data_IF_399778913853
#
_entry.id   IF_399778913853
#
_cell.length_a   1.000
_cell.length_b   1.000
_cell.length_c   1.000
_cell.angle_alpha   90.00
_cell.angle_beta   90.00
_cell.angle_gamma   90.00
#
_symmetry.space_group_name_H-M   'P 1'
#
loop_
_entity.id
_entity.type
_entity.pdbx_description
1 polymer ?
#
# COMPACT_ATOMS: atom_id res chain seq x y z
N UNK A 1 -14.86 2.25 3.26
CA UNK A 1 -15.40 1.08 3.14
C UNK A 1 -14.04 -0.10 2.35
N UNK A 2 -14.08 0.06 1.26
CA UNK A 2 -12.56 -1.12 1.17
C UNK A 2 -11.30 -0.27 1.84
N UNK A 3 -10.97 0.92 2.01
CA UNK A 3 -9.80 0.97 2.64
C UNK A 3 -9.76 1.00 4.35
N UNK A 4 -10.82 1.30 4.61
CA UNK A 4 -11.28 0.62 6.09
C UNK A 4 -10.64 -1.14 6.77
N UNK A 5 -11.55 -1.77 5.59
CA UNK A 5 -10.90 -3.24 5.40
C UNK A 5 -9.90 -3.61 5.03
N UNK A 6 -8.82 -2.89 4.02
CA UNK A 6 -7.56 -2.87 4.10
C UNK A 6 -6.85 -2.84 5.12
N UNK A 7 -6.95 -1.82 5.98
CA UNK A 7 -6.35 -1.47 7.34
C UNK A 7 -6.72 -2.48 8.28
N UNK A 8 -8.04 -2.84 8.30
CA UNK A 8 -8.32 -3.99 9.58
C UNK A 8 -7.66 -5.38 9.01
N UNK A 9 -8.01 -5.72 7.97
CA UNK A 9 -6.72 -6.65 7.26
C UNK A 9 -5.13 -7.22 7.47
N UNK A 10 -4.93 -5.73 7.90
CA UNK A 10 -2.88 -5.55 7.48
C UNK A 10 -3.05 -5.69 9.31
N UNK A 11 -3.94 -5.03 10.01
CA UNK A 11 -3.81 -5.02 11.68
C UNK A 11 -3.66 -6.02 12.37
N UNK A 12 -4.86 -7.49 11.76
CA UNK A 12 -5.25 -8.25 12.07
C UNK A 12 -4.26 -9.46 11.68
N UNK A 13 -3.69 -9.41 10.65
CA UNK A 13 -2.38 -10.26 10.34
C UNK A 13 -0.89 -9.83 10.70
N UNK A 14 -0.66 -8.38 11.13
CA UNK A 14 0.43 -8.02 12.03
C UNK A 14 0.25 -8.55 13.12
N UNK A 15 -1.00 -8.75 14.29
CA UNK A 15 -0.94 -9.05 15.15
C UNK A 15 -0.86 -10.76 15.35
N UNK A 16 -1.87 -11.40 14.03
CA UNK A 16 -1.47 -12.95 14.47
C UNK A 16 -0.10 -13.96 13.75
N UNK A 17 0.65 -12.97 12.56
CA UNK A 17 1.36 -13.17 12.12
C UNK A 17 2.70 -12.67 11.20
N UNK A 18 3.46 -11.62 12.19
CA UNK A 18 4.23 -10.16 12.41
C UNK A 18 5.17 -10.23 10.93
N UNK A 19 5.19 -9.99 9.62
CA UNK A 19 5.73 -10.06 8.63
C UNK A 19 7.17 -8.88 8.61
N UNK A 20 8.10 -9.24 8.25
CA UNK A 20 9.17 -7.94 8.52
C UNK A 20 10.00 -7.91 7.53
N UNK A 21 10.51 -7.09 6.94
CA UNK A 21 11.75 -7.26 5.21
C UNK A 21 13.26 -6.26 6.67
N UNK A 22 13.64 -7.11 5.99
CA UNK A 22 15.43 -6.84 6.51
C UNK A 22 15.98 -5.52 5.75
N UNK A 23 16.27 -4.27 6.34
CA UNK A 23 17.07 -3.57 5.86
C UNK A 23 18.35 -3.41 5.64
N UNK A 24 19.20 -2.62 4.60
CA UNK A 24 20.64 -2.49 4.90
C UNK A 24 21.15 -1.72 5.74
N UNK A 25 22.42 -2.06 6.21
CA UNK A 25 23.31 -1.10 7.34
C UNK A 25 23.62 -0.14 6.30
N UNK A 26 23.03 1.62 7.17
CA UNK A 26 23.47 2.54 6.71
C UNK A 26 24.51 3.42 7.48
N UNK A 27 25.40 4.17 6.75
CA UNK A 27 26.41 5.24 7.84
C UNK A 27 25.16 6.55 7.79
N UNK A 28 25.00 6.75 8.58
CA UNK A 28 24.41 8.24 9.24
C UNK A 28 25.66 9.49 7.98
N UNK A 29 25.30 10.39 7.58
CA UNK A 29 25.92 11.37 6.99
C UNK A 29 26.49 11.28 6.36
N UNK A 30 26.49 10.15 5.24
CA UNK A 30 27.37 9.62 4.10
C UNK A 30 27.09 10.73 3.14
N UNK A 31 25.72 11.23 3.07
CA UNK A 31 25.08 12.21 2.01
C UNK A 31 23.61 12.63 2.64
N UNK A 32 23.67 13.66 1.52
CA UNK A 32 21.42 13.56 2.21
C UNK A 32 20.99 12.32 1.69
N UNK A 33 20.97 11.87 0.73
CA UNK A 33 19.85 10.33 0.21
C UNK A 33 19.79 9.70 1.29
N UNK A 34 20.99 9.47 1.38
CA UNK A 34 20.98 8.01 2.63
C UNK A 34 20.55 8.48 4.35
N UNK A 35 20.89 9.67 4.12
CA UNK A 35 20.18 10.27 5.90
C UNK A 35 18.24 10.52 5.54
N UNK A 36 17.46 10.53 4.53
CA UNK A 36 16.47 10.74 4.14
C UNK A 36 15.87 9.34 4.24
N UNK A 37 16.77 8.19 3.60
CA UNK A 37 16.66 6.67 3.91
C UNK A 37 16.48 6.50 5.38
N UNK A 38 17.53 6.95 5.99
CA UNK A 38 17.71 7.02 7.48
C UNK A 38 16.46 7.46 8.24
N UNK A 39 15.99 8.70 7.83
CA UNK A 39 15.06 9.31 8.63
C UNK A 39 13.75 8.70 8.65
N UNK A 40 13.24 8.25 7.27
CA UNK A 40 12.25 7.26 6.85
C UNK A 40 12.02 5.82 6.99
N UNK A 41 13.05 5.11 7.52
CA UNK A 41 13.30 3.88 8.40
C UNK A 41 13.28 3.90 9.96
N UNK A 42 13.51 5.08 10.80
CA UNK A 42 13.08 5.63 11.74
C UNK A 42 11.72 5.92 12.14
N UNK A 43 10.66 6.60 10.96
CA UNK A 43 9.16 6.83 11.02
C UNK A 43 8.06 5.16 10.58
N UNK A 44 9.20 4.70 10.03
CA UNK A 44 8.18 3.46 9.80
C UNK A 44 8.93 2.26 10.07
N UNK A 45 8.47 1.93 11.04
CA UNK A 45 9.47 0.32 11.33
C UNK A 45 9.22 -1.08 10.60
N UNK A 46 10.13 -1.91 10.75
CA UNK A 46 9.95 -2.72 9.39
C UNK A 46 8.80 -4.08 10.36
N UNK A 47 7.94 -3.99 10.42
CA UNK A 47 7.04 -4.87 11.36
C UNK A 47 5.51 -5.25 10.67
N UNK A 48 4.92 -4.18 10.23
CA UNK A 48 3.82 -4.33 9.42
C UNK A 48 3.42 -4.28 8.06
N UNK A 49 4.37 -5.81 7.59
CA UNK A 49 4.81 -5.76 6.03
C UNK A 49 3.35 -6.21 5.01
N UNK A 50 2.53 -7.33 5.97
CA UNK A 50 1.72 -7.37 5.07
C UNK A 50 0.49 -7.77 5.48
N UNK A 51 -0.62 -7.40 4.60
CA UNK A 51 -0.26 -6.51 2.98
C UNK A 51 -0.09 -5.23 3.22
N UNK A 52 0.86 -5.09 1.85
CA UNK A 52 0.99 -3.51 1.80
C UNK A 52 0.15 -2.32 1.94
N UNK A 53 -0.17 -2.20 2.86
CA UNK A 53 -0.80 -1.12 3.10
C UNK A 53 -0.84 0.66 1.93
N UNK A 54 0.94 0.95 1.15
CA UNK A 54 1.21 1.84 0.77
C UNK A 54 0.82 1.92 -0.60
N UNK A 55 1.03 0.15 -1.05
CA UNK A 55 0.25 -0.15 -2.64
C UNK A 55 -0.92 -0.61 -2.41
N UNK A 56 -1.66 -1.05 -1.28
CA UNK A 56 -3.50 -1.35 -1.72
C UNK A 56 -4.38 0.23 -1.53
N UNK A 57 -3.62 1.28 -0.56
CA UNK A 57 -4.03 2.85 -0.27
C UNK A 57 -3.53 3.39 -1.95
N UNK A 58 -2.49 3.71 -2.36
CA UNK A 58 -2.34 4.19 -3.30
C UNK A 58 -3.14 3.59 -4.87
N UNK A 59 -3.35 2.44 -4.71
CA UNK A 59 -3.98 1.72 -5.94
C UNK A 59 -5.76 2.21 -6.04
N UNK A 60 -6.12 2.02 -4.38
CA UNK A 60 -7.43 2.11 -4.12
C UNK A 60 -8.05 3.67 -4.81
N UNK A 61 -7.05 4.51 -4.44
CA UNK A 61 -7.01 6.06 -4.24
C UNK A 61 -6.84 6.22 -5.84
N UNK A 62 -6.40 5.86 -6.59
CA UNK A 62 -6.02 5.59 -8.55
C UNK A 62 -7.17 5.80 -8.92
N UNK A 63 -7.77 4.14 -8.30
CA UNK A 63 -9.18 3.81 -8.67
C UNK A 63 -9.93 4.55 -8.66
N UNK A 64 -10.52 5.59 -7.50
CA UNK A 64 -11.42 6.08 -7.36
C UNK A 64 -11.75 7.22 -8.13
N UNK A 65 -10.19 7.71 -9.02
CA UNK A 65 -10.73 8.96 -10.31
C UNK A 65 -11.18 8.43 -11.76
N UNK A 66 -11.13 7.15 -12.12
CA UNK A 66 -11.59 6.45 -13.32
C UNK A 66 -13.46 6.08 -13.14
N UNK A 67 -13.91 6.51 -11.81
CA UNK A 67 -15.53 6.78 -11.53
C UNK A 67 -15.94 7.61 -12.93
N UNK A 68 -15.71 8.44 -12.75
CA UNK A 68 -16.18 9.39 -14.01
C UNK A 68 -15.46 9.82 -14.87
N UNK A 69 -16.00 9.87 -16.18
CA UNK A 69 -15.11 9.71 -17.62
C UNK A 69 -14.31 11.29 -17.70
N UNK A 70 -14.91 12.25 -16.74
CA UNK A 70 -14.28 13.69 -16.73
C UNK A 70 -13.41 13.91 -16.34
N UNK A 71 -12.92 12.97 -15.46
CA UNK A 71 -11.68 12.63 -14.21
C UNK A 71 -10.42 11.88 -14.75
N UNK A 72 -10.54 11.58 -16.34
CA UNK A 72 -9.63 10.43 -16.51
C UNK A 72 -8.35 10.73 -16.60
N UNK A 73 -8.44 12.32 -17.49
CA UNK A 73 -6.75 12.86 -17.11
C UNK A 73 -6.08 12.93 -15.29
N UNK A 74 -6.48 13.01 -14.29
CA UNK A 74 -6.64 12.76 -13.49
C UNK A 74 -6.47 11.71 -12.90
N UNK A 75 -6.92 10.78 -13.26
CA UNK A 75 -7.24 9.09 -13.18
C UNK A 75 -5.54 8.06 -13.24
N UNK A 76 -5.15 8.96 -14.36
CA UNK A 76 -3.69 8.36 -14.94
C UNK A 76 -2.97 9.12 -14.22
N UNK A 77 -3.05 10.36 -14.09
CA UNK A 77 -1.83 11.00 -13.05
C UNK A 77 -1.89 10.04 -11.72
N UNK A 78 -2.68 10.06 -11.04
CA UNK A 78 -3.15 9.46 -10.22
C UNK A 78 -2.34 7.58 -9.69
N UNK A 79 -2.78 7.44 -11.27
CA UNK A 79 -2.20 6.32 -11.40
C UNK A 79 -0.64 5.82 -11.50
N UNK A 80 -0.04 6.42 -12.34
CA UNK A 80 1.31 6.89 -12.46
C UNK A 80 2.13 7.13 -10.77
N UNK A 81 1.62 8.11 -9.93
CA UNK A 81 1.40 8.30 -8.66
C UNK A 81 1.45 7.23 -8.11
N UNK A 82 0.62 6.34 -8.19
CA UNK A 82 0.28 4.89 -7.18
C UNK A 82 1.26 4.18 -7.45
N UNK A 83 1.91 4.14 -8.85
CA UNK A 83 3.01 3.41 -9.65
C UNK A 83 4.51 3.56 -8.81
N UNK A 84 4.86 4.85 -8.85
CA UNK A 84 5.69 5.18 -8.07
C UNK A 84 5.71 5.13 -6.97
N UNK A 85 4.80 4.92 -6.14
CA UNK A 85 4.53 4.72 -4.61
C UNK A 85 5.20 3.45 -4.59
N UNK A 86 3.99 1.92 -5.36
CA UNK A 86 4.73 0.80 -5.72
C UNK A 86 6.28 0.50 -5.93
N UNK A 87 6.79 1.09 -6.76
CA UNK A 87 8.16 1.46 -6.63
C UNK A 87 9.16 1.60 -5.36
N UNK A 88 9.10 2.89 -4.73
CA UNK A 88 9.77 3.03 -4.29
C UNK A 88 9.83 2.18 -2.85
N UNK A 89 8.58 1.62 -2.74
CA UNK A 89 8.70 0.69 -1.14
C UNK A 89 9.24 -0.31 -1.76
N UNK A 90 10.09 -0.79 -2.83
CA UNK A 90 10.47 -2.20 -3.02
C UNK A 90 11.93 -1.32 -2.72
N UNK A 91 12.31 -0.01 -3.63
CA UNK A 91 13.85 -0.02 -3.81
C UNK A 91 14.55 0.34 -2.32
N UNK A 92 12.92 1.10 -1.54
CA UNK A 92 13.80 1.20 -0.01
C UNK A 92 13.75 0.10 0.70
N UNK A 93 13.27 -1.04 0.24
CA UNK A 93 13.15 -2.21 1.05
C UNK A 93 12.06 -2.33 2.31
N UNK A 94 11.22 -1.00 1.99
CA UNK A 94 9.61 -1.35 3.06
C UNK A 94 8.91 -2.10 2.79
N UNK A 95 8.27 -3.08 1.57
CA UNK A 95 8.44 -4.17 1.22
C UNK A 95 8.98 -5.21 0.13
N UNK A 96 8.42 -6.54 0.55
CA UNK A 96 8.97 -7.28 -0.29
C UNK A 96 7.66 -7.59 -1.71
N UNK A 97 7.76 -8.20 -2.77
CA UNK A 97 6.69 -8.53 -3.85
C UNK A 97 5.36 -9.10 -3.35
N UNK A 98 5.60 -10.32 -2.01
CA UNK A 98 4.47 -10.45 -2.33
C UNK A 98 3.53 -9.83 -1.17
N UNK A 99 4.30 -8.70 -1.21
CA UNK A 99 3.09 -7.57 0.21
C UNK A 99 2.25 -7.27 -1.07
N UNK A 100 2.58 -6.86 -2.14
CA UNK A 100 1.72 -6.51 -2.70
C UNK A 100 0.80 -7.50 -3.55
N UNK A 101 0.47 -8.49 -3.63
CA UNK A 101 -0.11 -9.50 -4.43
C UNK A 101 -1.30 -9.53 -2.72
N UNK A 102 -0.39 -9.48 -1.37
CA UNK A 102 -1.69 -9.29 -0.29
C UNK A 102 -2.83 -7.98 -0.19
N UNK A 103 -2.04 -6.94 -0.49
CA UNK A 103 -2.67 -5.76 -0.97
C UNK A 103 -4.13 -6.23 -2.14
N UNK A 104 -3.56 -6.84 -2.94
CA UNK A 104 -4.81 -7.20 -4.07
C UNK A 104 -5.79 -8.26 -3.75
N UNK A 105 -5.10 -9.38 -2.76
CA UNK A 105 -6.39 -10.11 -2.30
C UNK A 105 -7.16 -9.41 -1.43
N UNK A 106 -6.40 -8.65 -0.01
CA UNK A 106 -7.36 -7.87 0.32
C UNK A 106 -8.70 -7.12 -0.16
N UNK A 107 -8.37 -6.15 -1.02
CA UNK A 107 -9.21 -5.92 -1.83
C UNK A 107 -10.28 -6.73 -2.36
N UNK A 108 -9.76 -7.65 -3.07
CA UNK A 108 -10.54 -8.86 -3.79
C UNK A 108 -11.55 -9.09 -2.97
N UNK A 109 -11.27 -9.46 -1.75
CA UNK A 109 -12.11 -10.32 -0.70
C UNK A 109 -13.18 -8.91 -0.13
N UNK A 110 -12.64 -7.57 -0.22
CA UNK A 110 -13.73 -6.59 0.39
C UNK A 110 -14.81 -6.88 -0.87
N UNK A 111 -14.37 -6.78 -1.82
CA UNK A 111 -15.46 -6.82 -3.30
C UNK A 111 -16.00 -7.88 -3.43
N UNK A 112 -15.44 -9.45 -3.25
CA UNK A 112 -16.31 -10.65 -2.92
C UNK A 112 -17.25 -10.40 -1.81
N UNK A 113 -17.12 -10.33 -0.82
CA UNK A 113 -17.98 -9.73 0.37
C UNK A 113 -19.12 -8.84 0.12
N UNK A 114 -18.38 -7.84 -0.64
CA UNK A 114 -19.56 -6.73 -0.78
C UNK A 114 -20.23 -7.15 -1.63
N UNK A 115 -20.55 -8.04 -2.40
CA UNK A 115 -21.02 -9.17 -3.65
C UNK A 115 -21.85 -9.75 -3.42
N UNK A 116 -21.21 -10.65 -2.24
CA UNK A 116 -22.06 -11.74 -1.51
C UNK A 116 -23.19 -11.22 -1.06
N UNK A 117 -22.70 -10.22 -0.05
CA UNK A 117 -24.04 -9.81 0.52
C UNK A 117 -24.91 -8.45 -0.11
N UNK A 118 -24.88 -8.68 -1.49
CA UNK A 118 -25.61 -7.58 -2.47
C UNK A 118 -25.69 -6.49 -1.74
N UNK A 119 -24.84 -5.60 -1.00
CA UNK A 119 -24.92 -4.37 -0.85
C UNK A 119 -24.97 -3.34 -1.95
N UNK A 120 -25.91 -2.32 -1.71
CA UNK A 120 -25.84 -1.59 -2.96
C UNK A 120 -24.60 -0.24 -2.76
N UNK A 121 -23.60 -0.52 -3.85
CA UNK A 121 -22.78 0.76 -4.00
C UNK A 121 -23.17 1.42 -4.43
N UNK A 122 -23.56 2.83 -3.23
CA UNK A 122 -23.52 3.90 -3.74
C UNK A 122 -22.30 4.44 -4.09
N UNK A 123 -22.00 4.77 -5.75
CA UNK A 123 -21.14 5.17 -6.46
C UNK A 123 -21.29 6.28 -7.31
#
# INVERSE_FOLDING_TARGET
>A
LAMISLFLISNLVYVGFQTQVPRPDLTPHTNWFVDKVISLYNSDNPYNCFPSLHCGTSALTASFWFVKNRYRVIAWIMSIWAFGIVLSTQFLKQHVLVDITGSLIAIGLFFAFYRLFNLKMQV
#
